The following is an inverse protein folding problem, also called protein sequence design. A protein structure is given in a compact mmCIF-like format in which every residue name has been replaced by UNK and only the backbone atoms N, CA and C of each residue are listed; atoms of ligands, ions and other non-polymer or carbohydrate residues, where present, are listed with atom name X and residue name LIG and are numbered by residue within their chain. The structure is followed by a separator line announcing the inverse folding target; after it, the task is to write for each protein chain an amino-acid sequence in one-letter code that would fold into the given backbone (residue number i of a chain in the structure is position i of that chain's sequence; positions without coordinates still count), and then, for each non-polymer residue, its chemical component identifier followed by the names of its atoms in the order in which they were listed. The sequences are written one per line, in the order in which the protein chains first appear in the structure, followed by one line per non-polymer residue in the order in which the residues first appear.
data_IF_736403883249
#
_entry.id   IF_736403883249
#
_cell.length_a   1.000
_cell.length_b   1.000
_cell.length_c   1.000
_cell.angle_alpha   90.00
_cell.angle_beta   90.00
_cell.angle_gamma   90.00
#
_symmetry.space_group_name_H-M   'P 1'
#
loop_
_entity.id
_entity.type
_entity.pdbx_description
1 polymer ?
#
# COMPACT_ATOMS: atom_id res chain seq x y z
N UNK A 1 -17.10 1.26 -3.45
CA UNK A 1 -16.82 2.23 -2.21
C UNK A 1 -17.71 3.19 -2.02
N UNK A 2 -17.93 4.15 -3.65
CA UNK A 2 -18.74 5.24 -3.64
C UNK A 2 -19.98 5.05 -3.18
N UNK A 3 -20.45 3.85 -3.74
CA UNK A 3 -22.29 3.95 -3.48
C UNK A 3 -22.28 3.73 -1.77
N UNK A 4 -21.62 2.90 -1.24
CA UNK A 4 -21.22 2.65 0.24
C UNK A 4 -21.55 3.93 0.97
N UNK A 5 -20.62 4.65 0.74
CA UNK A 5 -20.34 6.05 1.21
C UNK A 5 -21.80 7.33 1.15
N UNK A 6 -22.41 6.95 0.21
CA UNK A 6 -23.20 7.54 -0.66
C UNK A 6 -24.69 7.21 0.40
N UNK A 7 -24.76 5.51 0.85
CA UNK A 7 -25.68 5.18 1.80
C UNK A 7 -25.57 5.09 3.77
N UNK A 8 -24.39 6.11 3.81
CA UNK A 8 -23.87 6.37 5.27
C UNK A 8 -22.94 5.56 5.58
N UNK A 9 -22.09 4.21 4.94
CA UNK A 9 -20.74 3.78 5.81
C UNK A 9 -19.50 4.55 6.05
N UNK A 10 -19.16 4.31 7.50
CA UNK A 10 -18.54 4.89 7.81
C UNK A 10 -16.84 4.48 7.45
N UNK A 11 -15.82 5.15 6.56
CA UNK A 11 -14.69 4.96 5.60
C UNK A 11 -13.71 4.63 6.58
N UNK A 12 -13.96 5.34 8.09
CA UNK A 12 -12.73 5.06 9.03
C UNK A 12 -12.77 4.06 9.62
N UNK A 13 -13.79 2.62 9.83
CA UNK A 13 -13.49 1.67 10.45
C UNK A 13 -12.31 0.97 9.63
N UNK A 14 -11.79 0.03 10.69
CA UNK A 14 -10.39 -0.87 10.72
C UNK A 14 -11.11 -2.33 10.78
N UNK A 15 -10.44 -3.39 10.66
CA UNK A 15 -10.69 -4.62 10.71
C UNK A 15 -10.16 -4.82 12.75
N UNK A 16 -10.38 -5.47 12.99
CA UNK A 16 -9.65 -5.86 14.33
C UNK A 16 -8.32 -5.40 15.03
N UNK A 17 -7.44 -6.09 13.23
CA UNK A 17 -6.01 -5.65 13.09
C UNK A 17 -5.94 -4.67 12.82
N UNK A 18 -7.19 -3.41 12.75
CA UNK A 18 -6.44 -2.54 12.31
C UNK A 18 -6.22 -1.91 10.78
N UNK A 19 -6.79 -2.71 10.11
CA UNK A 19 -6.35 -2.51 8.46
C UNK A 19 -7.62 -1.52 8.03
N UNK A 20 -7.25 -0.77 7.67
CA UNK A 20 -8.30 0.43 7.01
C UNK A 20 -8.53 0.37 5.44
N UNK A 21 -9.48 0.97 5.13
CA UNK A 21 -9.96 0.75 3.73
C UNK A 21 -8.80 1.26 2.52
N UNK A 22 -7.99 1.98 3.01
CA UNK A 22 -6.77 2.96 1.79
C UNK A 22 -5.75 1.48 2.15
N UNK A 23 -5.56 1.14 3.08
CA UNK A 23 -4.45 -0.15 2.97
C UNK A 23 -5.20 -1.29 1.92
N UNK A 24 -6.63 -2.06 2.41
CA UNK A 24 -6.91 -2.90 1.51
C UNK A 24 -6.81 -2.59 0.16
N UNK A 25 -7.16 -1.21 -0.47
CA UNK A 25 -7.52 -0.60 -1.77
C UNK A 25 -5.71 -0.64 -2.11
N UNK A 26 -4.72 -0.10 -1.35
CA UNK A 26 -3.48 -0.37 -1.64
C UNK A 26 -3.01 -1.75 -2.17
N UNK A 27 -3.21 -2.78 -1.21
CA UNK A 27 -2.69 -4.13 -1.42
C UNK A 27 -2.63 -5.40 -0.65
N UNK A 28 -2.86 -4.34 1.20
CA UNK A 28 -3.18 -5.63 2.29
C UNK A 28 -4.25 -5.84 1.77
N UNK A 29 -3.88 -7.51 2.30
CA UNK A 29 -4.19 -8.87 1.88
C UNK A 29 -4.40 -8.86 0.60
N UNK A 30 -4.44 -8.65 -0.04
CA UNK A 30 -4.74 -9.12 -1.50
C UNK A 30 -3.89 -10.29 -2.01
N UNK A 31 -4.05 -11.20 -2.65
CA UNK A 31 -3.63 -12.87 -3.10
C UNK A 31 -3.97 -12.79 -5.07
N UNK A 32 -2.76 -12.89 -5.00
CA UNK A 32 -2.86 -13.51 -6.51
C UNK A 32 -3.65 -14.28 -6.90
N UNK A 33 -4.71 -14.26 -7.74
CA UNK A 33 -5.71 -15.68 -8.62
C UNK A 33 -6.80 -15.77 -7.45
N UNK A 34 -6.55 -15.02 -6.51
CA UNK A 34 -7.80 -15.27 -5.31
C UNK A 34 -8.75 -13.78 -5.70
N UNK A 35 -7.65 -12.39 -5.48
CA UNK A 35 -8.55 -11.45 -5.34
C UNK A 35 -8.57 -10.65 -6.77
N UNK A 36 -9.51 -10.96 -6.89
CA UNK A 36 -10.25 -9.80 -7.83
C UNK A 36 -9.84 -8.29 -8.02
N UNK A 37 -10.02 -8.36 -9.27
CA UNK A 37 -8.85 -6.85 -9.75
C UNK A 37 -10.41 -5.99 -10.85
N UNK A 38 -10.75 -4.74 -10.53
CA UNK A 38 -11.04 -4.24 -11.67
C UNK A 38 -10.61 -3.89 -12.79
N UNK A 39 -9.20 -3.38 -12.36
CA UNK A 39 -8.13 -2.78 -13.19
C UNK A 39 -7.00 -1.60 -12.06
N UNK A 40 -6.09 -1.51 -13.01
CA UNK A 40 -5.06 -0.70 -11.89
C UNK A 40 -5.16 0.97 -11.78
N UNK A 41 -6.61 1.21 -12.97
CA UNK A 41 -7.21 2.30 -12.40
C UNK A 41 -8.17 3.19 -11.74
N UNK A 42 -8.51 1.87 -11.39
CA UNK A 42 -9.60 1.95 -10.01
C UNK A 42 -9.10 1.66 -9.05
N UNK A 43 -8.25 0.52 -8.79
CA UNK A 43 -7.72 0.58 -7.68
C UNK A 43 -6.57 1.93 -6.93
N UNK A 44 -6.28 2.76 -8.29
CA UNK A 44 -5.68 3.86 -7.88
C UNK A 44 -6.28 4.65 -7.35
N UNK A 45 -7.97 4.92 -8.20
CA UNK A 45 -9.24 5.57 -7.68
C UNK A 45 -9.33 5.59 -6.50
N UNK A 46 -9.56 4.12 -5.89
CA UNK A 46 -10.54 3.50 -4.58
C UNK A 46 -8.76 4.35 -3.45
N UNK A 47 -8.01 4.15 -3.96
CA UNK A 47 -6.76 4.91 -2.98
C UNK A 47 -6.79 6.36 -2.82
N UNK A 48 -7.12 7.01 -4.00
CA UNK A 48 -6.96 8.36 -4.31
C UNK A 48 -8.49 8.87 -3.33
N UNK A 49 -9.80 7.98 -3.34
CA UNK A 49 -10.69 8.41 -2.89
C UNK A 49 -10.63 8.14 -0.95
N UNK A 50 -9.93 7.12 -0.68
CA UNK A 50 -9.55 6.58 0.86
C UNK A 50 -8.77 8.29 1.57
N UNK A 51 -7.61 8.49 0.47
CA UNK A 51 -7.03 9.95 1.20
C UNK A 51 -7.58 11.11 1.36
N UNK A 52 -8.52 11.60 -0.01
CA UNK A 52 -9.57 12.61 -0.48
C UNK A 52 -10.10 12.65 0.97
N UNK A 53 -10.96 11.64 1.64
CA UNK A 53 -11.94 11.13 3.17
C UNK A 53 -10.97 11.85 4.31
N UNK A 54 -9.93 11.57 3.98
CA UNK A 54 -8.94 12.22 5.51
C UNK A 54 -8.02 10.94 5.96
N UNK A 55 -7.79 9.85 5.10
CA UNK A 55 -7.17 8.66 5.74
C UNK A 55 -5.85 8.94 5.90
N UNK A 56 -4.96 8.48 6.90
CA UNK A 56 -3.90 8.72 6.78
C UNK A 56 -2.77 7.61 6.17
N UNK A 57 -1.80 7.82 5.27
CA UNK A 57 -0.95 7.41 4.51
C UNK A 57 -0.31 6.03 5.49
N UNK A 58 0.02 6.70 6.58
CA UNK A 58 1.62 6.60 6.92
C UNK A 58 0.51 5.33 8.43
N UNK A 59 -0.81 5.26 8.13
CA UNK A 59 -1.46 4.21 9.27
C UNK A 59 -0.83 2.89 8.80
N UNK A 60 -0.22 2.49 10.19
CA UNK A 60 -0.19 0.67 10.57
C UNK A 60 -1.48 -0.12 10.90
N UNK A 61 -1.03 -1.23 10.47
CA UNK A 61 -1.69 -2.19 11.39
C UNK A 61 -1.55 -2.75 12.67
N UNK A 62 -2.00 -3.84 13.08
CA UNK A 62 -1.35 -4.66 14.45
C UNK A 62 0.25 -5.04 14.07
N UNK A 63 0.75 -5.16 12.80
CA UNK A 63 1.95 -5.73 12.31
C UNK A 63 2.42 -4.99 11.89
N UNK A 64 2.23 -3.55 11.49
CA UNK A 64 3.40 -2.27 11.68
C UNK A 64 3.55 -2.25 10.03
N UNK A 65 2.13 -3.17 9.31
CA UNK A 65 2.31 -3.12 7.61
C UNK A 65 0.95 -1.61 7.19
N UNK A 66 1.45 -1.04 5.86
CA UNK A 66 0.90 0.05 5.84
C UNK A 66 0.23 -0.28 4.29
N UNK A 67 -0.39 1.22 3.66
CA UNK A 67 -0.74 0.83 2.57
C UNK A 67 0.55 0.43 1.48
N UNK A 68 1.83 1.67 1.47
CA UNK A 68 2.60 1.54 0.57
C UNK A 68 3.33 -0.26 0.86
N UNK A 69 3.55 -0.86 2.24
CA UNK A 69 3.76 -2.33 2.03
C UNK A 69 3.00 -2.99 0.92
N UNK A 70 1.47 -2.78 1.16
CA UNK A 70 0.49 -3.64 -0.10
C UNK A 70 0.80 -3.39 -1.15
N UNK A 71 1.03 -1.73 -1.71
CA UNK A 71 1.31 -1.80 -3.13
C UNK A 71 2.53 -2.66 -3.31
N UNK A 72 3.69 -2.38 -3.03
CA UNK A 72 4.72 -3.14 -3.36
C UNK A 72 4.99 -4.20 -3.33
N UNK A 73 4.27 -5.28 -2.33
CA UNK A 73 3.66 -6.87 -2.84
C UNK A 73 2.88 -7.03 -4.11
N UNK A 74 2.14 -5.92 -4.20
CA UNK A 74 1.27 -6.03 -4.99
C UNK A 74 2.05 -5.82 -6.82
N UNK A 75 3.06 -5.21 -6.74
CA UNK A 75 3.53 -4.19 -7.55
C UNK A 75 2.95 -3.00 -8.06
N UNK A 76 2.09 -2.49 -7.38
CA UNK A 76 0.98 -1.48 -8.05
C UNK A 76 1.68 0.02 -8.01
N UNK A 77 2.81 0.01 -9.08
CA UNK A 77 3.62 1.30 -9.25
C UNK A 77 3.61 2.50 -9.24
N UNK A 78 2.11 2.71 -9.91
CA UNK A 78 1.11 3.80 -9.88
C UNK A 78 0.43 4.55 -8.35
N UNK A 79 0.15 3.32 -7.50
CA UNK A 79 -0.26 3.88 -6.39
C UNK A 79 1.35 4.21 -5.38
N UNK A 80 2.27 3.41 -5.93
CA UNK A 80 3.52 3.39 -4.92
C UNK A 80 3.73 5.06 -4.87
N UNK A 81 4.22 5.18 -6.27
CA UNK A 81 4.31 7.15 -6.74
C UNK A 81 3.14 7.52 -6.21
N UNK A 82 2.28 7.59 -6.19
CA UNK A 82 0.76 8.36 -5.38
C UNK A 82 1.47 8.41 -3.67
N UNK A 83 1.47 7.37 -3.16
CA UNK A 83 1.38 7.29 -2.06
C UNK A 83 2.97 8.18 -1.53
N UNK A 84 4.02 7.97 -1.96
CA UNK A 84 4.81 9.06 -1.94
C UNK A 84 4.82 10.05 -2.13
N UNK A 85 4.50 10.16 -3.62
CA UNK A 85 4.42 11.69 -3.43
C UNK A 85 3.60 12.82 -2.65
N UNK A 86 2.70 11.99 -2.25
CA UNK A 86 1.55 12.70 -1.05
C UNK A 86 2.15 12.36 0.49
N UNK A 87 3.23 11.71 0.50
CA UNK A 87 4.08 11.75 2.03
C UNK A 87 3.62 10.72 2.92
N UNK A 88 3.84 9.75 2.05
CA UNK A 88 4.05 8.23 2.85
C UNK A 88 5.09 8.11 3.06
N UNK A 89 5.58 7.79 4.36
CA UNK A 89 6.84 7.47 4.77
C UNK A 89 7.53 5.74 4.15
N UNK A 90 8.41 6.28 3.00
CA UNK A 90 9.26 5.22 2.41
C UNK A 90 9.78 4.25 3.23
N UNK A 91 10.58 4.51 4.51
CA UNK A 91 11.45 4.23 5.78
C UNK A 91 10.60 3.03 6.37
N UNK A 92 8.99 3.62 6.39
CA UNK A 92 8.69 2.89 7.79
C UNK A 92 8.78 1.35 7.63
N UNK A 93 8.91 0.17 8.71
CA UNK A 93 8.95 -0.98 8.63
C UNK A 93 8.05 -1.37 9.40
N UNK A 94 7.58 -2.75 9.00
CA UNK A 94 6.75 -3.33 9.97
C UNK A 94 7.13 -4.02 10.78
N UNK A 95 6.76 -5.15 11.67
CA UNK A 95 6.72 -5.42 12.54
C UNK A 95 7.92 -6.50 13.03
N UNK A 96 8.38 -7.07 11.42
CA UNK A 96 9.39 -7.88 11.60
C UNK A 96 10.19 -7.23 10.98
N UNK A 97 10.73 -5.87 10.44
CA UNK A 97 11.67 -5.04 10.40
C UNK A 97 11.43 -4.84 8.81
N UNK A 98 10.89 -5.27 8.35
CA UNK A 98 10.69 -5.09 6.77
C UNK A 98 9.98 -3.91 6.19
N UNK A 99 10.50 -3.13 4.89
CA UNK A 99 10.01 -1.88 4.20
C UNK A 99 9.36 -2.41 3.68
N UNK A 100 8.65 -1.09 2.70
CA UNK A 100 8.06 -1.66 1.28
C UNK A 100 9.18 -2.01 0.13
N UNK A 101 10.84 -2.05 0.51
CA UNK A 101 11.52 -2.12 -0.60
C UNK A 101 11.31 -3.90 -0.38
N UNK A 102 11.81 -4.67 0.91
CA UNK A 102 11.48 -5.55 0.84
C UNK A 102 10.36 -6.88 0.70
N UNK A 103 9.65 -5.87 1.05
CA UNK A 103 7.67 -6.49 0.39
C UNK A 103 7.47 -6.24 -1.15
N UNK A 104 8.62 -5.91 -1.71
CA UNK A 104 8.95 -5.83 -3.67
C UNK A 104 9.51 -6.80 -4.26
N UNK A 105 10.66 -7.06 -2.73
CA UNK A 105 11.83 -7.93 -3.05
C UNK A 105 11.30 -8.94 -2.67
N UNK A 106 9.95 -9.54 -2.21
CA UNK A 106 9.16 -10.47 -2.05
C UNK A 106 9.21 -11.00 -0.53
N UNK A 107 8.02 -11.07 0.22
CA UNK A 107 7.97 -11.32 1.55
C UNK A 107 7.07 -13.27 1.39
N UNK A 108 7.52 -14.20 2.48
CA UNK A 108 6.84 -14.87 2.40
C UNK A 108 5.62 -14.83 2.91
N UNK A 109 4.62 -15.06 2.16
CA UNK A 109 3.04 -14.95 2.76
C UNK A 109 2.91 -17.12 2.76
N UNK A 110 2.26 -17.21 3.88
CA UNK A 110 1.34 -18.80 3.75
C UNK A 110 1.22 -18.94 2.99
N UNK A 111 0.29 -18.05 1.58
CA UNK A 111 -0.25 -18.15 0.94
C UNK A 111 0.62 -18.77 -0.53
N UNK A 112 1.52 -17.96 -0.76
CA UNK A 112 2.13 -17.73 -1.79
C UNK A 112 4.05 -17.73 -1.71
N UNK A 113 4.57 -18.21 -2.32
CA UNK A 113 6.28 -18.21 -2.39
C UNK A 113 6.39 -16.70 -2.28
N UNK A 114 7.76 -16.11 -2.40
CA UNK A 114 8.73 -14.86 -2.26
C UNK A 114 8.58 -14.80 -3.91
N UNK A 115 7.47 -13.80 -4.65
CA UNK A 115 8.00 -12.98 -5.89
C UNK A 115 8.41 -11.80 -5.75
N UNK A 116 9.74 -11.70 -6.66
CA UNK A 116 9.80 -10.28 -6.98
C UNK A 116 8.91 -9.41 -7.20
N UNK A 117 9.33 -8.27 -7.59
CA UNK A 117 8.70 -6.95 -8.73
C UNK A 117 9.51 -6.05 -8.83
N UNK A 118 10.36 -6.71 -10.34
CA UNK A 118 11.51 -5.91 -10.58
C UNK A 118 10.92 -4.34 -10.87
N UNK A 119 10.23 -3.84 -11.22
CA UNK A 119 9.66 -2.45 -11.54
C UNK A 119 9.14 -1.60 -10.55
N UNK A 120 8.94 -2.23 -9.37
CA UNK A 120 8.77 -1.92 -8.23
C UNK A 120 9.79 -1.90 -7.34
N UNK A 121 10.77 -2.34 -7.55
CA UNK A 121 11.88 -2.66 -6.57
C UNK A 121 12.81 -1.14 -7.34
N UNK A 122 13.04 -0.75 -8.61
CA UNK A 122 13.74 -0.02 -9.18
C UNK A 122 12.87 1.37 -8.60
N UNK A 123 11.81 1.07 -8.77
CA UNK A 123 10.87 2.64 -8.38
C UNK A 123 11.14 2.70 -7.13
N UNK A 124 11.11 2.04 -6.18
CA UNK A 124 11.45 2.15 -4.56
C UNK A 124 12.86 2.68 -4.50
N UNK A 125 14.20 1.86 -5.19
CA UNK A 125 15.21 2.44 -5.38
C UNK A 125 15.34 3.91 -5.59
N UNK A 126 14.79 4.11 -6.89
CA UNK A 126 14.71 5.53 -7.67
C UNK A 126 14.02 6.83 -6.14
N UNK A 127 12.72 6.54 -5.65
CA UNK A 127 12.41 7.55 -4.78
C UNK A 127 13.19 7.20 -3.35
N UNK A 128 13.64 6.31 -2.73
CA UNK A 128 14.79 6.61 -1.80
C UNK A 128 15.77 7.22 -2.23
N UNK A 129 16.46 7.03 -3.30
CA UNK A 129 17.76 8.14 -3.90
C UNK A 129 17.38 9.29 -3.96
N UNK A 130 15.99 9.88 -4.07
CA UNK A 130 15.66 10.92 -4.56
C UNK A 130 15.65 12.05 -3.30
N UNK A 131 14.51 11.17 -2.01
CA UNK A 131 14.66 12.03 -0.86
C UNK A 131 16.18 12.10 -0.23
N UNK A 132 17.01 11.43 -0.37
CA UNK A 132 18.18 11.24 0.22
C UNK A 132 18.83 12.59 -0.12
N UNK A 133 18.40 13.15 -1.37
CA UNK A 133 19.51 13.96 -2.34
C UNK A 133 18.60 15.40 -1.89
N UNK A 134 17.26 15.75 -1.52
CA UNK A 134 16.63 16.66 -1.44
C UNK A 134 17.26 17.07 -0.40
N UNK A 135 17.64 16.15 1.43
CA UNK A 135 17.90 16.63 2.70
C UNK A 135 19.61 17.75 2.72
N UNK A 136 20.00 18.03 1.68
CA UNK A 136 21.40 18.36 1.68
C UNK A 136 21.06 19.52 1.11
#
# INVERSE_FOLDING_TARGET
MKLLLEYGADPHITTFEGTNALMAAAGVNWVVAQTWTEGEEQLLEAVKLCHALGMDLNHSNSMGITALHGAANRGSNSIIAYLVANGADLKQRDNEGRSALDWAEGVFLATHPEEPKPASIALLHELLQAQGKESL
#
